data_IF_304098963435
#
_entry.id   IF_304098963435
#
_cell.length_a   1.000
_cell.length_b   1.000
_cell.length_c   1.000
_cell.angle_alpha   90.00
_cell.angle_beta   90.00
_cell.angle_gamma   90.00
#
_symmetry.space_group_name_H-M   'P 1'
#
loop_
_entity.id
_entity.type
_entity.pdbx_description
1 polymer ?
#
# COMPACT_ATOMS: atom_id res chain seq x y z
N UNK A 1 -58.47 34.73 -62.88
CA UNK A 1 -58.54 33.69 -62.21
C UNK A 1 -56.77 33.44 -61.64
N UNK A 2 -56.97 33.28 -59.99
CA UNK A 2 -56.04 33.75 -59.08
C UNK A 2 -55.34 32.76 -58.43
N UNK A 3 -54.01 32.25 -58.59
CA UNK A 3 -53.34 31.25 -58.01
C UNK A 3 -52.18 31.73 -57.00
N UNK A 4 -52.89 30.40 -55.87
CA UNK A 4 -52.75 31.22 -54.24
C UNK A 4 -51.85 29.99 -54.05
N UNK A 5 -50.59 30.66 -54.10
CA UNK A 5 -49.20 29.84 -53.32
C UNK A 5 -49.28 29.15 -52.14
N UNK A 6 -49.37 28.71 -51.53
CA UNK A 6 -48.90 27.91 -50.11
C UNK A 6 -47.99 27.83 -50.12
N UNK A 7 -47.12 28.56 -49.36
CA UNK A 7 -45.55 28.74 -48.75
C UNK A 7 -46.14 27.92 -47.04
N UNK A 8 -45.46 27.13 -47.50
CA UNK A 8 -44.99 25.67 -46.44
C UNK A 8 -43.88 26.33 -45.47
N UNK A 9 -43.95 27.08 -44.49
CA UNK A 9 -42.95 26.98 -43.59
C UNK A 9 -42.29 26.18 -42.78
N UNK A 10 -41.47 25.46 -43.20
CA UNK A 10 -40.46 24.21 -42.34
C UNK A 10 -39.69 24.90 -41.38
N UNK A 11 -40.31 24.84 -39.41
CA UNK A 11 -39.44 25.14 -39.54
C UNK A 11 -38.60 24.21 -38.48
N UNK A 12 -37.37 24.39 -39.47
CA UNK A 12 -36.41 23.29 -38.42
C UNK A 12 -35.88 23.29 -36.88
N UNK A 13 -36.78 22.83 -35.86
CA UNK A 13 -36.13 23.08 -34.42
C UNK A 13 -34.97 22.00 -34.31
N UNK A 14 -33.91 22.89 -35.06
CA UNK A 14 -32.73 22.21 -34.61
C UNK A 14 -32.15 21.83 -32.52
N UNK A 15 -32.89 20.56 -32.46
CA UNK A 15 -32.46 20.29 -30.71
C UNK A 15 -30.76 20.40 -30.69
N UNK A 16 -30.35 21.77 -29.94
CA UNK A 16 -29.19 21.66 -29.17
C UNK A 16 -28.90 20.56 -28.38
N UNK A 17 -28.48 19.53 -28.59
CA UNK A 17 -28.19 18.20 -27.43
C UNK A 17 -26.81 19.13 -26.90
N UNK A 18 -27.03 19.90 -25.86
CA UNK A 18 -26.30 20.37 -25.20
C UNK A 18 -25.56 19.05 -24.36
N UNK A 19 -24.65 18.02 -24.98
CA UNK A 19 -24.18 17.24 -23.82
C UNK A 19 -23.37 18.08 -22.99
N UNK A 20 -24.18 18.01 -21.57
CA UNK A 20 -23.10 18.38 -20.22
C UNK A 20 -21.81 17.59 -20.22
N UNK A 21 -21.27 17.81 -20.90
CA UNK A 21 -19.59 17.07 -20.34
C UNK A 21 -20.06 16.89 -18.92
N UNK A 22 -20.45 15.78 -17.78
CA UNK A 22 -20.18 16.04 -16.58
C UNK A 22 -18.44 16.28 -16.67
N UNK A 23 -18.08 16.72 -15.76
CA UNK A 23 -16.30 17.08 -15.61
C UNK A 23 -16.24 16.10 -15.19
N UNK A 24 -15.16 14.84 -15.55
CA UNK A 24 -14.59 14.25 -14.89
C UNK A 24 -14.29 14.43 -13.38
N UNK A 25 -14.63 13.82 -12.20
CA UNK A 25 -14.12 14.31 -11.02
C UNK A 25 -12.41 13.60 -11.10
N UNK A 26 -11.83 14.50 -10.08
CA UNK A 26 -10.45 14.62 -10.12
C UNK A 26 -9.53 14.30 -8.83
N UNK A 27 -9.22 12.96 -8.85
CA UNK A 27 -8.59 12.55 -7.63
C UNK A 27 -7.38 12.65 -7.56
N UNK A 28 -6.78 13.33 -6.73
CA UNK A 28 -5.07 12.78 -6.25
C UNK A 28 -5.37 11.66 -5.08
N UNK A 29 -4.67 11.10 -5.44
CA UNK A 29 -4.25 9.27 -4.58
C UNK A 29 -3.07 9.73 -4.09
N UNK A 30 -2.82 9.45 -2.65
CA UNK A 30 -1.95 9.31 -2.08
C UNK A 30 -1.95 8.37 -1.07
N UNK A 31 -0.82 7.64 -1.17
CA UNK A 31 -0.48 5.98 -0.29
C UNK A 31 -0.97 4.90 -1.54
N UNK A 32 -0.36 4.10 -2.07
CA UNK A 32 -0.41 3.02 -2.71
C UNK A 32 -1.46 1.62 -2.65
N UNK A 33 -1.78 2.31 -1.44
CA UNK A 33 -2.64 1.21 -0.81
C UNK A 33 -4.31 1.81 -1.66
N UNK A 34 -4.29 3.38 -1.67
CA UNK A 34 -5.23 3.84 -2.12
C UNK A 34 -5.62 4.13 -3.23
N UNK A 35 -4.35 3.99 -4.21
CA UNK A 35 -3.70 3.82 -5.49
C UNK A 35 -4.33 2.69 -6.17
N UNK A 36 -3.94 1.31 -5.16
CA UNK A 36 -4.36 0.18 -5.99
C UNK A 36 -5.68 -0.44 -6.15
N UNK A 37 -6.90 0.34 -5.27
CA UNK A 37 -8.06 0.33 -4.49
C UNK A 37 -8.82 1.11 -6.05
N UNK A 38 -8.22 2.28 -6.13
CA UNK A 38 -8.62 2.89 -7.45
C UNK A 38 -9.01 2.54 -9.00
N UNK A 39 -7.65 2.29 -8.96
CA UNK A 39 -7.61 1.29 -10.59
C UNK A 39 -8.13 -0.10 -10.22
N UNK A 40 -8.38 -0.89 -9.04
CA UNK A 40 -8.75 -1.99 -9.27
C UNK A 40 -10.46 -1.94 -9.35
N UNK A 41 -11.13 -1.16 -8.63
CA UNK A 41 -12.87 -0.21 -9.03
C UNK A 41 -12.93 0.41 -10.02
N UNK A 42 -11.81 0.20 -10.93
CA UNK A 42 -12.27 0.92 -12.77
C UNK A 42 -12.36 2.48 -12.63
N UNK A 43 -11.24 2.93 -11.22
CA UNK A 43 -11.70 4.32 -11.41
C UNK A 43 -10.01 5.25 -11.94
N UNK A 44 -9.20 4.60 -12.00
CA UNK A 44 -7.62 4.80 -12.30
C UNK A 44 -7.67 6.09 -13.47
N UNK A 45 -8.78 6.49 -14.29
CA UNK A 45 -8.51 7.52 -15.14
C UNK A 45 -9.05 8.65 -14.53
N UNK A 46 -9.76 8.72 -13.36
CA UNK A 46 -9.73 9.97 -12.53
C UNK A 46 -8.92 10.19 -11.72
N UNK A 47 -8.04 9.36 -11.38
CA UNK A 47 -6.73 9.54 -10.96
C UNK A 47 -5.79 10.49 -12.23
N UNK A 48 -5.63 12.37 -10.85
CA UNK A 48 -4.80 13.02 -11.67
C UNK A 48 -3.11 13.47 -11.01
N UNK A 49 -3.17 12.72 -9.96
CA UNK A 49 -2.17 13.03 -9.46
C UNK A 49 -1.75 11.70 -8.47
N UNK A 50 -0.22 10.94 -8.02
CA UNK A 50 -0.29 10.48 -6.96
C UNK A 50 1.18 10.83 -6.25
N UNK A 51 1.70 9.89 -5.45
CA UNK A 51 2.33 10.00 -4.64
C UNK A 51 3.86 9.45 -5.08
N UNK A 52 5.33 9.25 -4.00
CA UNK A 52 6.09 8.61 -4.84
C UNK A 52 6.02 6.50 -4.61
N UNK A 53 5.47 6.17 -4.09
CA UNK A 53 5.05 5.44 -3.05
C UNK A 53 3.83 4.66 -4.02
N UNK A 54 2.85 5.50 -4.84
CA UNK A 54 2.10 4.68 -5.67
C UNK A 54 2.68 4.31 -6.79
N UNK A 55 3.46 3.22 -6.94
CA UNK A 55 4.16 2.36 -8.25
C UNK A 55 3.33 1.83 -8.80
N UNK A 56 1.86 1.28 -8.30
CA UNK A 56 1.53 0.06 -8.68
C UNK A 56 0.05 0.43 -9.03
N UNK A 57 -1.13 -0.13 -10.28
CA UNK A 57 -0.51 -0.79 -11.22
C UNK A 57 0.34 -0.12 -12.02
N UNK A 58 1.02 -0.53 -12.93
CA UNK A 58 1.84 0.07 -13.83
C UNK A 58 1.37 1.33 -14.36
N UNK A 59 -0.15 1.34 -14.76
CA UNK A 59 -0.73 2.63 -15.03
C UNK A 59 -0.83 3.20 -13.91
N UNK A 60 -1.00 3.50 -12.75
CA UNK A 60 -0.28 4.90 -11.93
C UNK A 60 0.96 5.23 -11.86
N UNK A 61 2.01 4.76 -12.29
CA UNK A 61 3.03 5.78 -12.65
C UNK A 61 3.01 6.91 -13.87
N UNK A 62 2.10 6.61 -14.96
CA UNK A 62 1.24 7.42 -15.96
C UNK A 62 0.79 9.12 -15.53
N UNK A 63 0.62 9.08 -13.83
CA UNK A 63 -0.23 9.98 -13.55
C UNK A 63 1.10 10.88 -12.53
N UNK A 64 1.22 12.40 -12.60
CA UNK A 64 2.42 13.55 -11.83
C UNK A 64 2.33 12.77 -10.44
N UNK A 65 3.60 13.14 -9.67
CA UNK A 65 3.90 12.71 -8.76
C UNK A 65 3.73 13.87 -7.67
N UNK A 66 3.09 13.68 -6.55
CA UNK A 66 2.88 14.96 -6.02
C UNK A 66 3.74 15.05 -4.68
N UNK A 67 5.03 13.72 -4.34
CA UNK A 67 6.01 13.89 -3.58
C UNK A 67 5.82 12.97 -2.67
N UNK A 68 6.60 12.65 -1.67
CA UNK A 68 6.73 11.18 -1.19
C UNK A 68 5.98 10.97 0.39
N UNK A 69 4.87 10.28 0.69
CA UNK A 69 3.72 10.42 1.12
C UNK A 69 3.62 10.99 2.94
N UNK A 70 5.00 10.36 3.41
CA UNK A 70 5.33 10.79 4.50
C UNK A 70 5.76 12.46 4.78
N UNK A 71 6.19 13.14 3.27
CA UNK A 71 7.12 14.21 3.36
C UNK A 71 5.86 15.36 2.17
N UNK A 72 4.93 15.05 2.00
CA UNK A 72 4.12 16.22 0.89
C UNK A 72 3.97 17.56 1.70
N UNK A 73 3.80 17.93 0.41
CA UNK A 73 3.31 19.50 0.47
C UNK A 73 2.29 20.28 -0.28
N UNK A 74 1.19 21.01 0.57
CA UNK A 74 0.04 21.01 0.30
C UNK A 74 -0.02 21.98 -0.75
N UNK A 75 0.75 22.66 -1.29
CA UNK A 75 0.59 23.18 -2.58
C UNK A 75 1.02 22.36 -3.49
N UNK A 76 2.13 20.96 -3.59
CA UNK A 76 2.54 20.11 -4.54
C UNK A 76 1.15 19.34 -4.67
N UNK A 77 0.08 18.95 -3.63
CA UNK A 77 -1.34 18.15 -3.64
C UNK A 77 -2.25 19.47 -4.40
N UNK A 78 -2.15 20.42 -4.40
CA UNK A 78 -3.13 21.47 -4.61
C UNK A 78 -3.05 21.79 -5.95
N UNK A 79 -2.04 21.70 -6.19
CA UNK A 79 -1.21 21.87 -8.01
C UNK A 79 -2.37 21.35 -8.84
N UNK A 80 -2.78 20.02 -8.43
CA UNK A 80 -3.06 18.94 -9.41
C UNK A 80 -5.18 19.16 -9.45
N UNK A 81 -5.48 20.54 -9.02
CA UNK A 81 -6.88 20.97 -8.97
C UNK A 81 -7.91 19.85 -8.54
N UNK A 82 -7.62 19.08 -7.69
CA UNK A 82 -8.08 18.06 -7.35
C UNK A 82 -9.83 18.66 -6.56
N UNK A 83 -10.48 17.68 -7.00
CA UNK A 83 -12.25 17.59 -6.44
C UNK A 83 -12.24 16.58 -4.91
N UNK A 84 -11.28 15.77 -5.39
CA UNK A 84 -11.48 14.49 -4.05
C UNK A 84 -9.77 14.44 -4.03
N UNK A 85 -9.77 14.59 -2.60
CA UNK A 85 -7.93 13.80 -1.98
C UNK A 85 -8.54 12.68 -1.63
N UNK A 86 -7.76 11.57 -1.73
CA UNK A 86 -7.80 10.38 -1.18
C UNK A 86 -6.45 9.72 -0.53
N UNK A 87 -6.25 9.55 0.83
CA UNK A 87 -5.26 10.06 1.21
C UNK A 87 -4.94 8.44 2.39
N UNK A 88 -4.08 7.84 2.41
CA UNK A 88 -3.43 6.95 3.38
C UNK A 88 -3.32 7.61 4.76
N UNK A 89 -3.71 7.10 5.73
CA UNK A 89 -2.98 7.25 7.08
C UNK A 89 -1.66 7.21 7.52
N UNK A 90 -1.01 6.89 6.45
CA UNK A 90 0.03 6.92 7.02
C UNK A 90 1.19 8.65 6.28
N UNK A 91 0.11 9.04 5.94
CA UNK A 91 0.40 10.55 5.31
C UNK A 91 0.85 11.83 6.44
N UNK A 92 1.30 12.47 5.77
CA UNK A 92 2.33 13.62 6.61
C UNK A 92 3.08 14.43 5.65
N UNK A 93 3.46 15.37 6.11
CA UNK A 93 3.55 15.92 7.95
C UNK A 93 2.37 16.31 8.51
N UNK A 94 2.10 16.27 9.93
CA UNK A 94 0.87 16.78 10.17
C UNK A 94 0.11 18.41 9.86
N UNK A 95 1.17 19.03 9.93
CA UNK A 95 1.08 20.83 9.28
C UNK A 95 0.54 20.44 7.93
N UNK A 96 0.79 19.56 7.23
CA UNK A 96 0.60 19.76 6.01
C UNK A 96 -1.27 19.32 5.32
N UNK A 97 -1.45 18.20 6.65
CA UNK A 97 -2.57 17.96 6.79
C UNK A 97 -3.78 18.72 7.47
N UNK A 98 -2.89 19.65 8.34
CA UNK A 98 -4.11 20.83 8.46
C UNK A 98 -4.38 21.46 7.53
N UNK A 99 -3.64 21.84 6.71
CA UNK A 99 -3.56 22.76 5.49
C UNK A 99 -4.23 22.24 4.31
N UNK A 100 -4.07 20.64 4.37
CA UNK A 100 -5.30 19.94 3.34
C UNK A 100 -6.99 20.32 3.58
N UNK A 101 -7.25 19.83 5.12
CA UNK A 101 -8.45 20.34 5.34
C UNK A 101 -8.61 21.19 5.87
N UNK A 102 -8.35 22.37 5.71
CA UNK A 102 -8.39 23.54 5.56
C UNK A 102 -8.81 24.56 3.96
N UNK A 103 -8.41 23.71 3.17
CA UNK A 103 -8.20 23.96 1.56
C UNK A 103 -9.66 24.40 1.17
N UNK A 104 -10.84 23.53 1.77
CA UNK A 104 -12.06 23.52 1.31
C UNK A 104 -12.28 22.31 0.57
N UNK A 105 -10.98 21.72 -0.37
CA UNK A 105 -11.27 20.60 -1.38
C UNK A 105 -11.59 19.39 -0.10
N UNK A 106 -12.24 18.49 -0.66
CA UNK A 106 -13.01 17.24 -0.14
C UNK A 106 -11.56 16.01 -0.25
N UNK A 107 -11.38 16.31 1.35
CA UNK A 107 -10.20 15.28 2.01
C UNK A 107 -11.07 13.59 2.48
N UNK A 108 -10.46 12.83 2.29
CA UNK A 108 -11.02 11.74 2.95
C UNK A 108 -9.67 10.97 3.00
N UNK A 109 -9.51 10.80 4.78
CA UNK A 109 -8.53 10.04 5.26
C UNK A 109 -8.68 8.70 5.68
N UNK A 110 -7.55 7.87 5.49
CA UNK A 110 -7.85 6.30 5.50
C UNK A 110 -7.06 6.09 6.97
N UNK A 111 -7.54 5.09 7.73
CA UNK A 111 -7.34 4.74 8.97
C UNK A 111 -5.89 4.14 8.73
N UNK A 112 -4.90 4.37 9.29
CA UNK A 112 -3.28 3.56 9.45
C UNK A 112 -3.40 2.43 10.34
N UNK A 113 -4.29 1.31 9.53
CA UNK A 113 -4.16 -0.19 10.68
C UNK A 113 -3.58 -1.26 9.81
N UNK A 114 -3.17 -2.03 10.62
CA UNK A 114 -2.55 -3.16 9.81
C UNK A 114 -2.96 -4.57 9.46
N UNK A 115 -4.43 -4.34 9.28
CA UNK A 115 -4.80 -6.00 9.17
C UNK A 115 -5.30 -5.75 8.36
N UNK A 116 -6.35 -6.80 7.49
CA UNK A 116 -7.00 -7.51 6.31
C UNK A 116 -8.41 -6.42 6.57
N UNK A 117 -8.60 -6.92 7.69
CA UNK A 117 -9.73 -5.65 8.15
C UNK A 117 -10.00 -4.29 7.66
N UNK A 118 -8.62 -3.50 7.95
CA UNK A 118 -8.88 -2.57 7.79
C UNK A 118 -8.43 -2.31 6.17
N UNK A 119 -7.76 -3.02 5.47
CA UNK A 119 -7.49 -3.10 3.53
C UNK A 119 -8.92 -3.51 3.25
N UNK A 120 -9.88 -4.45 3.89
CA UNK A 120 -11.34 -4.44 3.51
C UNK A 120 -12.40 -3.18 3.42
N UNK A 121 -11.99 -2.09 4.98
CA UNK A 121 -12.93 -1.24 5.46
C UNK A 121 -12.32 0.03 4.01
N UNK A 122 -10.67 0.05 3.76
CA UNK A 122 -10.26 0.81 2.89
C UNK A 122 -11.30 0.63 1.28
N UNK A 123 -11.30 -0.50 1.02
CA UNK A 123 -11.79 -0.88 -0.46
C UNK A 123 -13.42 -0.41 0.00
N UNK A 124 -14.04 -0.88 1.29
CA UNK A 124 -15.43 -0.59 0.94
C UNK A 124 -15.79 1.31 0.78
N UNK A 125 -14.55 2.10 1.95
CA UNK A 125 -15.08 3.20 1.80
C UNK A 125 -14.63 3.88 0.57
N UNK A 126 -14.00 3.51 -0.47
CA UNK A 126 -13.52 4.08 -1.26
C UNK A 126 -14.32 3.94 -2.18
N UNK A 127 -14.76 2.75 -2.27
CA UNK A 127 -15.86 2.71 -3.31
C UNK A 127 -17.06 2.31 -3.20
N UNK A 128 -17.48 3.29 -1.73
CA UNK A 128 -18.97 3.91 -1.26
C UNK A 128 -18.65 5.63 -1.87
N UNK A 129 -17.67 6.01 -1.70
CA UNK A 129 -17.59 7.48 -2.30
C UNK A 129 -17.93 7.23 -3.58
N UNK A 130 -16.90 6.47 -4.24
CA UNK A 130 -17.30 6.82 -5.96
C UNK A 130 -18.47 6.17 -6.65
N UNK A 131 -19.35 5.47 -6.01
CA UNK A 131 -20.31 4.73 -6.30
C UNK A 131 -19.72 3.12 -6.52
N UNK A 132 -19.31 2.69 -6.54
CA UNK A 132 -18.53 1.50 -6.88
C UNK A 132 -18.82 0.32 -6.32
N UNK A 133 -19.52 0.29 -5.41
CA UNK A 133 -19.85 -0.76 -4.74
C UNK A 133 -19.84 -1.97 -5.17
N UNK A 134 -20.41 -2.36 -6.09
CA UNK A 134 -20.35 -3.52 -6.85
C UNK A 134 -18.81 -3.99 -7.28
N UNK A 135 -17.96 -3.00 -7.88
CA UNK A 135 -16.58 -3.18 -8.55
C UNK A 135 -15.82 -3.45 -6.70
N UNK A 136 -16.13 -2.69 -5.18
CA UNK A 136 -15.48 -2.86 -4.19
C UNK A 136 -15.99 -4.35 -3.64
N UNK A 137 -16.74 -4.93 -4.02
CA UNK A 137 -17.51 -6.70 -3.19
C UNK A 137 -16.81 -7.10 -4.13
N UNK A 138 -16.45 -6.92 -5.29
CA UNK A 138 -15.66 -7.99 -6.04
C UNK A 138 -14.42 -8.50 -5.74
N UNK A 139 -13.88 -7.32 -5.48
CA UNK A 139 -12.07 -6.50 -4.88
C UNK A 139 -11.97 -7.38 -3.23
N UNK A 140 -13.68 -6.90 -2.86
CA UNK A 140 -13.36 -7.79 -1.27
C UNK A 140 -13.35 -8.70 -1.29
N UNK A 141 -13.93 -9.82 -2.17
CA UNK A 141 -14.18 -11.54 -2.18
C UNK A 141 -12.95 -11.88 -2.68
N UNK A 142 -11.93 -11.24 -3.37
CA UNK A 142 -10.74 -11.42 -4.16
C UNK A 142 -9.48 -11.73 -2.71
N UNK A 143 -9.89 -10.01 -2.17
CA UNK A 143 -8.82 -10.18 -0.93
C UNK A 143 -8.77 -11.53 0.14
N UNK A 144 -10.57 -11.67 0.73
CA UNK A 144 -10.58 -12.65 1.88
C UNK A 144 -10.44 -13.66 0.75
N UNK A 145 -10.89 -14.23 -0.40
CA UNK A 145 -10.05 -15.70 -1.01
C UNK A 145 -8.32 -16.05 -0.84
N UNK A 146 -7.40 -14.82 -0.97
CA UNK A 146 -5.98 -14.78 -1.02
C UNK A 146 -5.97 -14.72 0.49
N UNK A 147 -6.68 -14.59 1.12
CA UNK A 147 -6.25 -14.62 2.70
C UNK A 147 -6.62 -15.70 3.56
N UNK A 148 -7.56 -16.29 2.73
CA UNK A 148 -8.27 -17.88 3.33
C UNK A 148 -7.13 -18.64 2.68
N UNK A 149 -6.66 -18.27 1.94
CA UNK A 149 -5.18 -19.47 1.61
C UNK A 149 -3.72 -18.84 2.34
N UNK A 150 -3.52 -17.68 2.72
CA UNK A 150 -2.85 -17.41 3.34
C UNK A 150 -3.10 -18.24 4.90
N UNK A 151 -4.13 -18.04 5.39
CA UNK A 151 -4.40 -18.68 6.51
C UNK A 151 -4.32 -20.05 6.45
N UNK A 152 -4.40 -20.94 5.44
CA UNK A 152 -4.39 -22.20 5.72
C UNK A 152 -2.78 -22.75 5.34
N UNK A 153 -2.00 -22.01 4.22
CA UNK A 153 -0.69 -21.82 5.04
C UNK A 153 -0.11 -21.80 5.97
N UNK A 154 -0.22 -20.83 6.84
CA UNK A 154 0.33 -20.83 8.35
C UNK A 154 -0.13 -21.72 9.08
N UNK A 155 -1.42 -22.16 8.85
CA UNK A 155 -1.92 -23.03 9.95
C UNK A 155 -1.05 -24.53 9.46
N UNK A 156 -0.22 -24.61 8.60
CA UNK A 156 0.81 -25.85 8.85
C UNK A 156 2.21 -25.15 9.11
N UNK A 157 2.15 -24.37 10.13
CA UNK A 157 3.76 -24.50 10.58
C UNK A 157 3.48 -25.04 12.13
N UNK A 158 4.79 -25.67 11.91
CA UNK A 158 4.77 -26.56 13.49
C UNK A 158 4.75 -26.09 14.29
N UNK A 159 5.57 -24.78 14.52
CA UNK A 159 5.24 -24.27 15.64
C UNK A 159 5.44 -22.49 15.33
N UNK A 160 5.16 -20.91 16.46
CA UNK A 160 4.57 -20.35 15.80
C UNK A 160 6.34 -19.85 15.74
N UNK A 161 6.89 -19.33 14.12
CA UNK A 161 8.45 -18.91 14.45
C UNK A 161 8.46 -17.36 14.69
N UNK A 162 9.21 -17.19 15.19
CA UNK A 162 9.99 -15.56 15.27
C UNK A 162 10.98 -15.19 14.36
N UNK A 163 10.53 -14.13 14.26
CA UNK A 163 10.43 -13.52 12.90
C UNK A 163 11.47 -11.79 13.33
N UNK A 164 12.62 -11.37 12.77
CA UNK A 164 13.02 -10.34 12.91
C UNK A 164 13.31 -9.46 12.04
N UNK A 165 12.69 -8.11 11.69
CA UNK A 165 12.24 -7.34 10.69
C UNK A 165 13.42 -6.02 10.62
N UNK A 166 13.99 -6.03 9.49
CA UNK A 166 15.09 -4.96 9.63
C UNK A 166 14.50 -3.80 8.41
N UNK A 167 14.55 -2.79 9.27
CA UNK A 167 13.62 -1.50 8.65
C UNK A 167 14.93 -0.73 7.73
N UNK A 168 16.15 -0.73 8.13
CA UNK A 168 17.13 0.00 7.50
C UNK A 168 18.68 -1.26 8.14
N UNK A 169 19.26 -1.64 6.81
CA UNK A 169 20.57 -2.49 7.42
C UNK A 169 21.58 -1.69 6.35
N UNK A 170 22.49 -0.89 7.51
CA UNK A 170 23.89 -0.12 6.86
C UNK A 170 24.96 -0.72 7.75
N UNK A 171 25.86 -0.02 6.93
CA UNK A 171 27.29 0.16 8.27
C UNK A 171 27.14 1.29 9.39
N UNK A 172 26.07 1.40 9.87
CA UNK A 172 25.89 2.14 10.93
C UNK A 172 24.57 1.31 11.93
N UNK A 173 23.89 1.79 12.89
CA UNK A 173 23.31 1.17 13.66
C UNK A 173 21.81 0.22 13.07
N UNK A 174 22.00 -1.04 12.38
CA UNK A 174 20.56 -1.40 12.30
C UNK A 174 19.08 -0.89 12.69
N UNK A 175 18.04 -0.50 11.70
CA UNK A 175 17.41 -0.48 12.76
C UNK A 175 15.98 -1.60 12.21
N UNK A 176 15.37 -2.10 13.40
CA UNK A 176 14.50 -3.42 13.55
C UNK A 176 12.72 -2.68 13.41
N UNK A 177 12.02 -3.12 13.54
CA UNK A 177 10.50 -2.86 13.65
C UNK A 177 10.29 -3.54 14.44
N UNK A 178 9.72 -2.57 15.85
CA UNK A 178 9.05 -2.95 16.75
C UNK A 178 7.39 -3.09 16.61
N UNK A 179 6.75 -2.99 17.84
CA UNK A 179 5.30 -2.85 17.48
C UNK A 179 4.73 -1.29 17.47
N UNK A 180 3.74 -1.65 16.71
CA UNK A 180 2.63 -0.51 15.62
C UNK A 180 3.60 -0.23 14.85
N UNK A 181 4.01 -0.76 13.69
CA UNK A 181 4.59 -0.90 12.51
C UNK A 181 3.89 -1.52 11.62
N UNK A 182 3.69 -1.25 10.28
CA UNK A 182 3.58 -1.97 9.25
C UNK A 182 4.09 -3.48 9.12
N UNK A 183 5.53 -3.56 9.25
CA UNK A 183 6.31 -4.54 9.35
C UNK A 183 5.64 -5.74 10.50
N UNK A 184 5.62 -5.18 11.49
CA UNK A 184 4.47 -6.03 12.83
C UNK A 184 3.57 -6.24 12.83
N UNK A 185 2.53 -5.20 12.00
CA UNK A 185 1.71 -6.22 11.11
C UNK A 185 1.74 -7.06 10.31
N UNK A 186 2.56 -7.33 9.15
CA UNK A 186 2.96 -8.38 8.65
C UNK A 186 3.44 -9.61 9.23
N UNK A 187 4.22 -9.65 10.28
CA UNK A 187 4.98 -10.61 11.16
C UNK A 187 3.50 -11.15 12.04
N UNK A 188 2.29 -10.35 12.35
CA UNK A 188 1.53 -10.88 13.07
C UNK A 188 0.64 -11.73 11.88
N UNK A 189 -0.12 -11.23 10.43
CA UNK A 189 -0.48 -11.54 9.35
C UNK A 189 -0.05 -13.27 9.16
N UNK A 190 1.09 -13.28 9.22
CA UNK A 190 2.26 -14.21 9.11
C UNK A 190 2.14 -15.38 10.25
N UNK A 191 1.32 -15.17 11.24
CA UNK A 191 1.13 -15.71 12.97
C UNK A 191 2.34 -16.51 12.98
N UNK A 192 3.54 -14.90 13.30
CA UNK A 192 4.83 -15.30 13.86
C UNK A 192 4.83 -14.26 14.95
N UNK A 193 6.11 -14.38 15.98
CA UNK A 193 6.08 -13.42 16.61
C UNK A 193 7.40 -12.26 16.19
N UNK A 194 7.35 -11.37 16.72
CA UNK A 194 7.96 -10.17 16.12
C UNK A 194 9.13 -10.60 17.22
N UNK A 195 10.47 -10.71 16.98
CA UNK A 195 11.74 -10.69 17.67
C UNK A 195 11.96 -9.35 18.29
N UNK A 196 11.74 -8.18 18.22
CA UNK A 196 11.75 -7.15 18.40
C UNK A 196 10.58 -6.61 19.58
N UNK A 197 9.62 -7.18 19.71
CA UNK A 197 8.32 -6.83 20.21
C UNK A 197 8.00 -5.98 21.67
N UNK A 198 9.36 -5.89 22.02
CA UNK A 198 9.52 -4.89 23.58
C UNK A 198 9.77 -3.48 23.01
N UNK A 199 9.25 -3.26 21.63
CA UNK A 199 9.80 -1.85 21.34
C UNK A 199 8.68 -1.42 20.72
N UNK A 200 8.19 -0.34 20.69
CA UNK A 200 7.66 0.72 19.68
C UNK A 200 8.12 1.50 18.88
N UNK A 201 7.41 0.96 17.24
CA UNK A 201 7.98 2.09 16.69
C UNK A 201 9.64 1.36 15.67
N UNK A 202 10.02 2.25 14.71
CA UNK A 202 11.60 1.39 14.27
C UNK A 202 12.28 2.22 15.57
N UNK A 203 13.26 0.94 15.70
CA UNK A 203 14.00 1.38 16.53
C UNK A 203 15.54 0.97 16.11
N UNK A 204 16.93 1.66 16.87
CA UNK A 204 18.44 0.58 16.76
C UNK A 204 18.26 -0.45 17.31
N UNK A 205 18.59 -1.16 16.47
CA UNK A 205 18.88 -2.51 17.28
C UNK A 205 20.67 -2.74 17.36
N UNK A 206 21.30 -3.31 18.49
CA UNK A 206 22.69 -3.27 19.05
C UNK A 206 22.73 -4.45 18.00
N UNK A 207 24.22 -4.75 17.59
CA UNK A 207 24.49 -6.53 17.73
C UNK A 207 24.55 -7.29 18.25
N UNK A 208 24.64 -7.40 19.63
CA UNK A 208 24.48 -8.36 20.81
C UNK A 208 23.31 -8.61 21.16
N UNK A 209 21.72 -7.22 20.46
CA UNK A 209 20.48 -7.42 20.76
C UNK A 209 20.12 -8.36 19.76
N UNK A 210 20.71 -8.08 18.37
CA UNK A 210 20.10 -8.47 17.45
C UNK A 210 20.49 -10.46 17.34
N UNK A 211 22.07 -10.47 18.16
CA UNK A 211 22.18 -11.93 17.92
C UNK A 211 21.21 -12.67 19.35
N UNK A 212 20.97 -11.80 20.45
CA UNK A 212 20.35 -12.51 21.83
C UNK A 212 18.83 -12.62 21.49
N UNK A 213 18.05 -12.22 20.26
CA UNK A 213 16.78 -11.85 20.23
C UNK A 213 16.98 -13.40 19.05
N UNK A 214 18.07 -13.95 18.42
CA UNK A 214 18.42 -14.88 17.49
C UNK A 214 17.04 -15.69 16.99
N UNK A 215 16.26 -14.74 15.92
CA UNK A 215 14.90 -15.26 15.13
C UNK A 215 15.22 -16.72 14.18
N UNK A 216 14.14 -17.26 14.36
CA UNK A 216 14.18 -17.97 13.24
C UNK A 216 13.96 -17.93 12.06
N UNK A 217 13.44 -16.64 11.68
CA UNK A 217 13.85 -16.31 10.21
C UNK A 217 13.91 -14.44 10.32
N UNK A 218 14.38 -13.96 9.31
CA UNK A 218 14.75 -12.44 9.31
C UNK A 218 14.20 -11.67 7.58
N UNK A 219 13.41 -10.93 8.04
CA UNK A 219 13.15 -10.43 7.09
C UNK A 219 14.23 -8.74 6.52
N UNK A 220 14.65 -8.72 5.41
CA UNK A 220 15.27 -7.25 4.82
C UNK A 220 14.34 -7.06 3.83
N UNK A 221 13.84 -5.74 3.58
CA UNK A 221 13.95 -4.98 2.57
C UNK A 221 14.53 -5.22 1.37
N UNK A 222 14.07 -5.51 -0.21
CA UNK A 222 14.83 -5.57 -1.33
C UNK A 222 15.84 -4.70 -2.10
N UNK A 223 15.48 -3.19 -1.61
CA UNK A 223 16.20 -1.91 -1.48
C UNK A 223 17.49 -1.58 -0.92
N UNK A 224 17.49 -2.32 0.35
CA UNK A 224 18.78 -2.90 1.52
C UNK A 224 19.15 -3.64 0.93
N UNK A 225 19.17 -4.80 0.71
CA UNK A 225 20.05 -6.18 0.19
C UNK A 225 20.48 -6.07 -1.19
N UNK A 226 19.93 -4.85 -1.82
CA UNK A 226 20.75 -4.39 -3.04
C UNK A 226 21.20 -3.71 -3.53
N UNK A 227 21.50 -2.49 -1.98
CA UNK A 227 22.54 -1.60 -1.73
C UNK A 227 23.47 -2.30 -0.82
N UNK A 228 23.33 -2.66 -0.32
CA UNK A 228 24.40 -4.31 0.21
C UNK A 228 25.12 -4.95 -1.09
N UNK A 229 25.00 -4.95 -1.47
CA UNK A 229 25.22 -5.95 -2.71
C UNK A 229 24.50 -7.43 -3.31
N UNK A 230 23.43 -7.60 -2.50
CA UNK A 230 22.99 -9.01 -2.34
C UNK A 230 22.80 -9.75 -1.29
N UNK A 231 21.89 -10.92 -1.50
CA UNK A 231 21.93 -11.79 -0.29
C UNK A 231 22.70 -12.22 0.73
N UNK A 232 24.18 -12.45 -0.59
CA UNK A 232 25.42 -12.85 0.30
C UNK A 232 26.19 -11.34 1.22
N UNK A 233 26.31 -10.54 0.73
CA UNK A 233 26.10 -9.23 1.70
C UNK A 233 25.72 -9.35 2.74
N UNK A 234 24.49 -9.57 2.78
CA UNK A 234 23.45 -9.33 3.79
C UNK A 234 23.58 -10.27 4.86
N UNK A 235 24.15 -11.61 4.46
CA UNK A 235 24.14 -12.83 5.22
C UNK A 235 26.12 -12.13 6.05
N UNK A 236 26.45 -11.79 5.14
CA UNK A 236 27.71 -11.56 6.03
C UNK A 236 27.70 -10.25 6.84
N UNK A 237 26.44 -9.51 7.10
CA UNK A 237 26.49 -8.21 7.84
C UNK A 237 26.61 -8.78 9.16
N UNK A 238 27.44 -7.88 9.76
CA UNK A 238 28.09 -8.23 11.24
C UNK A 238 26.77 -8.28 12.40
N UNK A 239 25.40 -7.93 12.61
CA UNK A 239 24.04 -7.67 12.97
C UNK A 239 23.59 -9.23 12.68
N UNK A 240 24.11 -10.02 11.83
CA UNK A 240 23.17 -10.96 11.20
C UNK A 240 24.22 -12.27 11.14
N UNK A 241 25.30 -12.29 11.02
CA UNK A 241 26.28 -13.36 10.81
C UNK A 241 26.27 -14.07 11.98
N UNK A 242 26.23 -13.58 12.88
CA UNK A 242 25.99 -14.79 13.94
C UNK A 242 24.71 -15.39 14.72
N UNK A 243 23.71 -14.55 13.89
CA UNK A 243 22.18 -15.43 14.17
C UNK A 243 22.06 -17.05 13.66
N UNK A 244 21.16 -17.63 14.44
CA UNK A 244 21.00 -18.88 13.95
C UNK A 244 20.23 -18.62 12.11
N UNK A 245 19.27 -17.78 12.07
CA UNK A 245 18.77 -17.50 10.54
C UNK A 245 19.26 -17.58 9.61
N UNK A 246 20.89 -16.52 10.04
CA UNK A 246 21.84 -16.41 8.97
C UNK A 246 22.29 -17.60 8.55
N UNK A 247 23.38 -18.26 9.85
CA UNK A 247 23.93 -19.53 9.64
C UNK A 247 22.94 -20.65 9.04
N UNK A 248 22.00 -20.62 8.41
CA UNK A 248 20.72 -21.37 8.26
C UNK A 248 20.15 -21.39 7.18
N UNK A 249 20.35 -19.91 6.54
CA UNK A 249 20.01 -19.39 5.25
C UNK A 249 18.41 -19.02 5.19
N UNK A 250 18.09 -18.80 6.46
CA UNK A 250 16.73 -18.58 6.55
C UNK A 250 16.50 -16.71 6.60
N UNK A 251 16.96 -15.94 5.92
CA UNK A 251 17.02 -14.43 5.81
C UNK A 251 16.15 -14.54 4.10
N UNK A 252 15.15 -13.88 4.43
CA UNK A 252 14.16 -13.80 3.29
C UNK A 252 14.33 -12.22 2.97
N UNK A 253 14.65 -12.15 1.65
CA UNK A 253 14.10 -10.38 0.96
C UNK A 253 12.95 -10.15 0.90
N UNK A 254 12.49 -8.93 1.61
CA UNK A 254 10.96 -8.77 0.87
C UNK A 254 10.70 -7.68 0.37
N UNK A 255 9.42 -7.65 -0.58
CA UNK A 255 9.37 -6.23 -1.32
C UNK A 255 8.31 -5.33 -0.17
N UNK A 256 9.27 -3.95 -0.31
CA UNK A 256 8.90 -2.96 0.58
C UNK A 256 7.31 -2.94 0.39
N UNK A 257 7.31 -2.38 -1.10
CA UNK A 257 5.37 -2.18 -1.75
C UNK A 257 4.48 -3.08 -0.83
N UNK A 258 5.19 -4.14 -1.82
CA UNK A 258 3.94 -5.56 -1.81
C UNK A 258 3.52 -5.48 -0.10
N UNK A 259 4.23 -5.59 0.80
CA UNK A 259 4.09 -5.91 2.55
C UNK A 259 3.79 -4.77 3.16
N UNK A 260 3.77 -3.64 3.00
CA UNK A 260 4.55 -2.45 3.68
C UNK A 260 2.74 -1.70 3.59
N UNK A 261 2.86 -1.37 2.36
CA UNK A 261 1.47 -0.50 2.25
C UNK A 261 0.18 -0.99 2.75
N UNK A 262 -0.55 -1.96 3.21
CA UNK A 262 -1.50 -2.58 3.23
C UNK A 262 -3.04 -2.31 2.24
N UNK A 263 -2.54 -2.75 1.18
CA UNK A 263 -3.51 -2.63 -0.04
C UNK A 263 -3.68 -4.04 -0.44
N UNK A 264 -4.63 -4.04 -1.57
CA UNK A 264 -5.50 -5.01 -1.89
C UNK A 264 -4.58 -6.50 -2.12
N UNK A 265 -3.04 -6.51 -2.55
CA UNK A 265 -2.64 -6.98 -2.64
C UNK A 265 -1.49 -7.70 -1.44
N UNK A 266 -2.34 -7.32 -0.48
CA UNK A 266 -1.33 -7.63 0.82
C UNK A 266 -1.42 -9.06 1.36
N UNK A 267 -2.77 -9.48 1.46
CA UNK A 267 -2.97 -10.81 1.64
C UNK A 267 -2.24 -11.96 0.72
N UNK A 268 -2.23 -11.96 -0.74
CA UNK A 268 -1.47 -12.84 -1.46
C UNK A 268 0.45 -12.48 -1.82
N UNK A 269 0.54 -11.58 -1.01
CA UNK A 269 1.82 -11.31 -0.39
C UNK A 269 2.36 -12.09 0.60
N UNK A 270 1.31 -11.85 1.70
CA UNK A 270 1.36 -12.61 3.13
C UNK A 270 1.79 -14.49 2.70
N UNK A 271 0.65 -14.44 1.57
CA UNK A 271 0.69 -16.24 1.21
C UNK A 271 2.10 -16.64 0.72
N UNK A 272 2.33 -15.84 -0.36
CA UNK A 272 4.23 -16.18 -0.61
C UNK A 272 5.13 -15.92 -0.03
N UNK A 273 4.80 -14.68 1.52
CA UNK A 273 5.85 -15.12 2.46
C UNK A 273 5.48 -16.21 3.49
N UNK A 274 4.27 -16.83 3.75
CA UNK A 274 3.80 -17.73 4.82
C UNK A 274 4.57 -19.44 3.38
N UNK A 275 4.50 -19.21 2.53
CA UNK A 275 5.27 -20.54 1.73
C UNK A 275 6.61 -20.40 2.07
N UNK A 276 7.34 -18.79 1.73
CA UNK A 276 8.78 -19.17 2.25
C UNK A 276 9.20 -19.41 3.18
N UNK A 277 8.58 -18.76 4.84
CA UNK A 277 8.79 -19.02 5.62
C UNK A 277 8.71 -20.44 5.88
N UNK A 278 7.55 -21.14 5.40
CA UNK A 278 7.59 -22.52 5.87
C UNK A 278 8.36 -23.47 4.83
N UNK A 279 9.64 -23.11 3.78
CA UNK A 279 10.50 -23.83 3.09
C UNK A 279 11.48 -23.43 4.11
N UNK A 280 11.70 -22.25 4.50
CA UNK A 280 13.16 -22.19 5.52
C UNK A 280 13.40 -22.48 6.82
N UNK A 281 11.96 -22.73 7.09
CA UNK A 281 12.08 -23.76 8.26
C UNK A 281 11.98 -25.40 8.18
N UNK A 282 12.04 -25.91 6.96
CA UNK A 282 11.85 -27.31 6.94
C UNK A 282 13.14 -27.50 6.61
N UNK A 283 13.88 -26.61 5.90
CA UNK A 283 15.72 -26.72 5.56
C UNK A 283 16.52 -26.85 6.67
#
# INVERSE_FOLDING_TARGET
MKNSQFAVLIASVLALFVSSAVAQERIVSIGGDVTEILFAIGEGEKVVATDDDSVHPQAALDAPKVGYVRRLSAEGVLSAEPDLILISGAAGPPAVMDQLRASGVRLVEMEEEYTVDAILRKVATVSGILEREKAGAALMNEIEADWAEARSEIARYKSEPTVLFFAALSDGAPRAAGTETAAHGVIEMLGARNAFDSQTGYKNLSLEAAVAANPDVIFVMNHHAARLGGIEAVRAHPALRLTDAAKNNRILIVDKVTVMQFGPRTPRAVLELARDVSAALTD
#
